data_IF_993643825719
#
_entry.id   IF_993643825719
#
_cell.length_a   1.000
_cell.length_b   1.000
_cell.length_c   1.000
_cell.angle_alpha   90.00
_cell.angle_beta   90.00
_cell.angle_gamma   90.00
#
_symmetry.space_group_name_H-M   'P 1'
#
loop_
_entity.id
_entity.type
_entity.pdbx_description
1 polymer ?
#
# COMPACT_ATOMS: atom_id res chain seq x y z
N UNK A 1 38.46 -4.89 -46.90
CA UNK A 1 38.59 -4.94 -45.54
C UNK A 1 37.75 -4.94 -44.77
N UNK A 2 37.30 -6.79 -44.53
CA UNK A 2 36.41 -7.20 -43.62
C UNK A 2 36.68 -7.82 -42.26
N UNK A 3 35.28 -7.18 -41.29
CA UNK A 3 36.02 -7.33 -39.89
C UNK A 3 34.88 -8.58 -39.82
N UNK A 4 35.39 -9.66 -39.72
CA UNK A 4 35.00 -11.17 -39.28
C UNK A 4 34.19 -10.72 -37.79
N UNK A 5 32.59 -10.99 -37.67
CA UNK A 5 32.25 -11.10 -36.39
C UNK A 5 32.06 -12.46 -35.91
N UNK A 6 32.98 -12.63 -35.22
CA UNK A 6 33.08 -13.39 -34.46
C UNK A 6 32.22 -14.11 -33.80
N UNK A 7 31.77 -15.36 -34.14
CA UNK A 7 30.24 -16.29 -33.32
C UNK A 7 30.48 -16.62 -31.67
N UNK A 8 29.94 -15.04 -30.95
CA UNK A 8 29.41 -15.61 -29.36
C UNK A 8 28.21 -16.62 -29.64
N UNK A 9 28.83 -17.91 -29.61
CA UNK A 9 27.64 -18.68 -28.99
C UNK A 9 27.58 -18.62 -27.34
N UNK A 10 26.35 -18.10 -27.05
CA UNK A 10 25.90 -18.14 -25.84
C UNK A 10 25.63 -19.39 -25.43
N UNK A 11 26.79 -20.33 -24.32
CA UNK A 11 26.60 -21.27 -24.09
C UNK A 11 24.88 -20.95 -22.98
N UNK A 12 23.77 -21.52 -23.80
CA UNK A 12 22.91 -21.49 -22.66
C UNK A 12 23.06 -22.62 -21.16
N UNK A 13 23.32 -21.94 -20.24
CA UNK A 13 23.12 -23.16 -19.47
C UNK A 13 22.12 -23.62 -19.17
N UNK A 14 22.01 -25.13 -18.90
CA UNK A 14 21.14 -26.31 -18.39
C UNK A 14 20.31 -25.68 -17.12
N UNK A 15 19.54 -24.88 -16.93
CA UNK A 15 19.43 -24.76 -15.82
C UNK A 15 17.90 -25.28 -15.42
N UNK A 16 18.38 -26.55 -15.35
CA UNK A 16 16.75 -27.86 -14.31
C UNK A 16 16.78 -27.01 -13.47
N UNK A 17 16.07 -25.89 -13.33
CA UNK A 17 14.98 -25.14 -12.40
C UNK A 17 13.98 -26.31 -12.30
N UNK A 18 13.65 -27.39 -11.47
CA UNK A 18 12.64 -27.81 -10.58
C UNK A 18 12.01 -26.75 -9.67
N UNK A 19 11.31 -25.36 -10.31
CA UNK A 19 10.48 -24.56 -10.15
C UNK A 19 9.53 -24.80 -9.60
N UNK A 20 9.37 -25.86 -8.27
CA UNK A 20 8.10 -25.52 -7.81
C UNK A 20 7.63 -24.53 -7.03
N UNK A 21 7.10 -23.38 -6.88
CA UNK A 21 6.21 -22.52 -5.92
C UNK A 21 7.32 -22.67 -4.79
N UNK A 22 8.62 -21.96 -4.75
CA UNK A 22 9.04 -21.61 -3.18
C UNK A 22 8.45 -20.06 -3.66
N UNK A 23 7.83 -19.29 -2.40
CA UNK A 23 7.43 -17.54 -2.26
C UNK A 23 9.15 -17.24 -1.54
N UNK A 24 9.52 -16.43 -2.63
CA UNK A 24 10.75 -15.99 -2.34
C UNK A 24 10.96 -15.63 -0.42
N UNK A 25 11.44 -16.53 -0.19
CA UNK A 25 12.04 -16.34 1.63
C UNK A 25 12.71 -15.47 1.58
N UNK A 26 12.22 -14.07 1.34
CA UNK A 26 13.23 -13.13 1.96
C UNK A 26 13.81 -12.76 3.16
N UNK A 27 13.29 -13.44 3.74
CA UNK A 27 13.96 -13.15 5.19
C UNK A 27 15.53 -14.52 5.11
N UNK A 28 15.96 -15.48 4.06
CA UNK A 28 16.63 -15.88 4.09
C UNK A 28 17.56 -15.51 3.23
N UNK A 29 17.11 -14.49 2.18
CA UNK A 29 17.75 -13.42 0.82
C UNK A 29 18.77 -12.29 2.19
N UNK A 30 17.75 -11.72 2.93
CA UNK A 30 18.04 -11.11 3.91
C UNK A 30 19.32 -11.54 5.05
N UNK A 31 19.28 -12.31 5.77
CA UNK A 31 20.70 -13.65 5.81
C UNK A 31 21.58 -13.58 5.58
N UNK A 32 21.22 -13.93 4.52
CA UNK A 32 22.26 -14.69 3.43
C UNK A 32 23.36 -13.33 2.86
N UNK A 33 22.92 -11.72 2.86
CA UNK A 33 23.35 -10.93 2.57
C UNK A 33 23.33 -9.81 3.92
N UNK A 34 24.20 -11.00 4.97
CA UNK A 34 24.69 -10.82 6.81
C UNK A 34 24.26 -8.92 6.82
N UNK A 35 23.11 -8.67 6.04
CA UNK A 35 22.40 -7.40 6.94
C UNK A 35 21.85 -7.51 8.18
N UNK A 36 21.55 -8.41 8.95
CA UNK A 36 21.66 -8.39 10.46
C UNK A 36 22.73 -8.72 11.10
N UNK A 37 23.79 -9.52 11.15
CA UNK A 37 24.92 -9.64 11.92
C UNK A 37 25.53 -8.58 11.89
N UNK A 38 26.00 -8.05 11.30
CA UNK A 38 26.51 -6.59 11.05
C UNK A 38 25.64 -5.72 12.31
N UNK A 39 24.62 -5.94 12.66
CA UNK A 39 23.87 -4.50 12.95
C UNK A 39 23.71 -4.77 14.54
N UNK A 40 24.29 -6.25 15.12
CA UNK A 40 23.83 -7.00 16.36
C UNK A 40 25.14 -6.84 17.39
N UNK A 41 26.36 -6.30 17.24
CA UNK A 41 27.25 -6.74 18.02
C UNK A 41 27.75 -5.06 18.95
N UNK A 42 28.40 -3.94 18.46
CA UNK A 42 28.53 -2.89 19.03
C UNK A 42 27.07 -2.02 19.07
N UNK A 43 25.60 -2.16 18.45
CA UNK A 43 24.81 -0.94 18.36
C UNK A 43 24.15 -1.21 19.40
N UNK A 44 23.90 -2.25 19.94
CA UNK A 44 22.50 -2.94 20.96
C UNK A 44 22.25 -2.54 22.55
N UNK A 45 23.82 -2.37 22.88
CA UNK A 45 23.68 -0.99 24.01
C UNK A 45 23.49 -0.18 23.89
N UNK A 46 23.89 0.98 22.87
CA UNK A 46 23.31 2.30 22.62
C UNK A 46 21.99 2.84 22.31
N UNK A 47 21.73 1.64 21.92
CA UNK A 47 19.84 1.79 20.86
C UNK A 47 19.00 1.75 22.49
N UNK A 48 19.12 0.52 23.52
CA UNK A 48 18.55 0.33 24.47
C UNK A 48 18.11 1.31 25.36
N UNK A 49 19.62 2.31 25.21
CA UNK A 49 19.45 3.24 26.59
C UNK A 49 19.09 4.91 25.50
N UNK A 50 18.87 4.79 24.41
CA UNK A 50 18.56 5.98 23.62
C UNK A 50 16.65 6.16 23.67
N UNK A 51 17.13 7.32 23.89
CA UNK A 51 15.51 8.09 24.51
C UNK A 51 15.00 8.69 23.12
N UNK A 52 14.25 8.52 22.41
CA UNK A 52 13.20 8.78 21.49
C UNK A 52 12.82 10.29 21.65
N UNK A 53 12.31 10.31 22.97
CA UNK A 53 11.85 11.25 23.44
C UNK A 53 12.57 12.57 23.12
N UNK A 54 13.74 12.30 23.81
CA UNK A 54 14.95 13.24 24.39
C UNK A 54 15.53 14.08 22.89
N UNK A 55 15.92 12.94 22.11
CA UNK A 55 16.48 14.02 20.87
C UNK A 55 15.63 14.68 19.78
N UNK A 56 15.61 15.72 20.08
CA UNK A 56 14.42 16.73 18.85
C UNK A 56 14.36 16.19 17.24
N UNK A 57 15.05 15.68 17.10
CA UNK A 57 14.80 15.13 15.20
C UNK A 57 13.66 13.78 15.69
N UNK A 58 13.89 13.60 16.56
CA UNK A 58 13.24 11.82 16.56
C UNK A 58 11.95 11.96 17.40
N UNK A 59 11.99 13.10 18.36
CA UNK A 59 10.32 13.46 19.07
C UNK A 59 9.61 14.25 17.98
N UNK A 60 10.11 15.16 16.94
CA UNK A 60 9.30 15.80 16.08
C UNK A 60 8.81 14.57 15.15
N UNK A 61 9.73 13.86 14.76
CA UNK A 61 9.41 13.09 13.75
C UNK A 61 7.97 11.89 14.71
N UNK A 62 8.28 11.49 15.59
CA UNK A 62 7.25 10.97 16.53
C UNK A 62 6.22 11.93 16.88
N UNK A 63 5.60 12.91 16.52
CA UNK A 63 4.87 13.84 16.87
C UNK A 63 3.89 13.75 15.56
N UNK A 64 4.37 14.08 14.38
CA UNK A 64 4.15 13.84 13.12
C UNK A 64 3.35 12.87 12.82
N UNK A 65 4.17 11.37 13.01
CA UNK A 65 3.24 10.22 12.90
C UNK A 65 2.34 9.99 13.62
N UNK A 66 2.06 10.34 14.87
CA UNK A 66 1.18 10.39 16.28
C UNK A 66 -0.15 11.35 15.22
N UNK A 67 0.41 12.36 14.82
CA UNK A 67 -0.59 13.18 14.16
C UNK A 67 -1.31 12.46 12.58
N UNK A 68 -0.26 12.03 12.04
CA UNK A 68 -0.92 11.69 11.19
C UNK A 68 -1.83 10.32 11.06
N UNK A 69 -1.35 9.15 11.96
CA UNK A 69 -1.89 7.97 12.64
C UNK A 69 -3.35 8.61 13.20
N UNK A 70 -3.68 9.39 13.76
CA UNK A 70 -4.99 10.57 14.43
C UNK A 70 -5.52 11.11 13.16
N UNK A 71 -4.94 11.62 12.32
CA UNK A 71 -5.40 12.00 11.31
C UNK A 71 -6.08 11.16 10.16
N UNK A 72 -5.65 10.23 9.83
CA UNK A 72 -5.90 8.79 9.19
C UNK A 72 -7.43 7.88 10.15
N UNK A 73 -6.93 7.88 11.81
CA UNK A 73 -7.85 7.35 12.19
C UNK A 73 -9.33 8.35 11.85
N UNK A 74 -9.70 9.41 12.10
CA UNK A 74 -10.37 10.33 12.00
C UNK A 74 -11.17 10.27 10.83
N UNK A 75 -10.22 10.24 9.84
CA UNK A 75 -10.59 10.25 8.42
C UNK A 75 -11.24 8.96 7.96
N UNK A 76 -10.53 7.83 8.46
CA UNK A 76 -11.67 6.34 8.35
C UNK A 76 -12.77 5.96 8.85
N UNK A 77 -13.21 7.04 9.92
CA UNK A 77 -14.79 7.06 10.50
C UNK A 77 -15.47 7.48 9.55
N UNK A 78 -14.60 8.84 8.69
CA UNK A 78 -15.84 9.51 8.32
C UNK A 78 -16.00 9.60 6.08
N UNK A 79 -14.69 8.48 6.05
CA UNK A 79 -14.71 8.00 4.79
C UNK A 79 -16.02 7.41 4.61
N UNK A 80 -16.32 7.71 3.63
CA UNK A 80 -17.47 7.31 2.58
C UNK A 80 -17.55 6.89 1.12
N UNK A 81 -16.23 7.05 0.98
CA UNK A 81 -15.45 6.46 -0.61
C UNK A 81 -14.52 5.83 -0.68
N UNK A 82 -14.33 4.69 -1.27
CA UNK A 82 -13.13 4.14 -1.34
C UNK A 82 -12.46 4.12 -2.89
N UNK A 83 -10.95 3.54 -3.20
CA UNK A 83 -10.88 3.76 -4.57
C UNK A 83 -11.11 2.23 -4.95
N UNK A 84 -11.67 1.57 -6.07
CA UNK A 84 -11.75 0.68 -7.19
C UNK A 84 -11.11 -0.27 -6.79
N UNK A 85 -9.98 -0.64 -6.91
CA UNK A 85 -8.88 -1.22 -7.06
C UNK A 85 -7.79 -0.91 -6.39
N UNK A 86 -7.08 -2.07 -5.52
CA UNK A 86 -5.80 -1.86 -5.06
C UNK A 86 -4.76 -2.42 -6.17
N UNK A 87 -4.79 -1.39 -7.01
CA UNK A 87 -3.28 -1.52 -7.80
C UNK A 87 -2.08 -0.96 -6.71
N UNK A 88 -0.62 -1.29 -6.94
CA UNK A 88 0.53 -0.23 -6.50
C UNK A 88 0.14 0.83 -7.87
N UNK A 89 0.35 1.97 -6.65
CA UNK A 89 -0.14 2.77 -7.05
C UNK A 89 0.81 4.07 -6.06
N UNK A 90 0.16 5.66 -6.21
CA UNK A 90 0.88 6.40 -5.80
C UNK A 90 1.26 6.75 -4.36
N UNK A 91 0.47 5.50 -3.85
CA UNK A 91 1.07 5.40 -2.37
C UNK A 91 1.77 4.93 -1.90
N UNK A 92 1.91 3.83 -2.51
CA UNK A 92 3.38 2.75 -2.49
C UNK A 92 4.49 3.76 -2.74
N UNK A 93 4.73 4.71 -3.65
CA UNK A 93 5.77 5.70 -4.08
C UNK A 93 5.69 6.64 -2.82
N UNK A 94 4.86 7.14 -2.48
CA UNK A 94 4.69 7.86 -1.37
C UNK A 94 5.57 7.58 -0.37
N UNK A 95 5.03 6.03 0.60
CA UNK A 95 5.60 5.38 1.59
C UNK A 95 7.28 5.14 1.86
N UNK A 96 7.46 5.04 -0.03
CA UNK A 96 9.23 4.53 -0.06
C UNK A 96 9.89 6.22 -0.10
N UNK A 97 8.81 7.34 -0.91
CA UNK A 97 9.52 8.53 -0.71
C UNK A 97 9.60 8.57 0.57
N UNK A 98 8.63 8.84 1.66
CA UNK A 98 8.64 9.21 3.23
C UNK A 98 9.96 8.44 3.51
N UNK A 99 9.53 7.07 3.26
CA UNK A 99 10.86 6.65 4.28
C UNK A 99 12.66 7.02 4.46
N UNK A 100 12.56 7.22 2.65
CA UNK A 100 13.90 7.80 2.40
C UNK A 100 14.44 9.15 2.85
N UNK A 101 13.35 10.39 2.45
CA UNK A 101 13.43 11.55 3.44
C UNK A 101 13.51 11.33 4.74
N UNK A 102 12.90 10.64 5.69
CA UNK A 102 13.29 10.43 6.81
C UNK A 102 14.24 9.69 7.23
N UNK A 103 14.64 8.80 6.55
CA UNK A 103 16.22 8.23 6.88
C UNK A 103 17.11 9.03 6.25
N UNK A 104 17.51 9.65 5.29
CA UNK A 104 18.17 10.79 5.09
C UNK A 104 18.64 11.93 5.96
N UNK A 105 16.73 12.46 6.54
CA UNK A 105 16.99 13.52 7.39
C UNK A 105 17.59 13.07 8.47
N UNK A 106 17.36 11.83 9.34
CA UNK A 106 17.97 11.23 10.95
C UNK A 106 19.26 11.19 10.26
N UNK A 107 19.70 10.56 8.78
CA UNK A 107 21.35 10.21 8.66
C UNK A 107 22.14 11.80 9.09
N UNK A 108 21.36 12.79 8.25
CA UNK A 108 21.90 14.23 8.40
C UNK A 108 22.11 14.66 9.71
N UNK A 109 20.53 14.23 10.62
CA UNK A 109 20.83 14.88 12.10
C UNK A 109 22.05 13.78 13.04
N UNK A 110 22.23 12.78 12.69
CA UNK A 110 23.40 11.99 13.23
C UNK A 110 24.43 12.92 13.28
N UNK A 111 24.80 13.30 12.32
CA UNK A 111 26.25 14.30 12.53
C UNK A 111 26.36 15.36 13.66
N UNK A 112 25.02 16.04 14.05
CA UNK A 112 25.27 16.80 15.16
C UNK A 112 24.72 15.74 16.59
N UNK A 113 24.06 15.02 16.69
CA UNK A 113 23.91 14.20 18.08
C UNK A 113 23.82 12.80 17.55
N UNK A 114 24.39 11.89 18.06
CA UNK A 114 24.32 10.54 17.75
C UNK A 114 22.95 9.70 17.51
N UNK A 115 22.30 9.29 16.44
CA UNK A 115 21.51 8.11 16.66
C UNK A 115 21.67 6.81 15.84
N UNK A 116 21.42 5.28 16.41
CA UNK A 116 21.37 4.73 17.02
C UNK A 116 20.79 3.99 15.23
N UNK A 117 21.77 3.52 14.33
CA UNK A 117 21.00 2.87 13.30
C UNK A 117 20.06 2.43 13.11
N UNK A 118 19.53 1.34 14.17
CA UNK A 118 18.39 0.54 14.52
C UNK A 118 17.01 2.02 14.63
N UNK A 119 17.85 2.38 15.12
CA UNK A 119 16.23 3.62 15.46
C UNK A 119 16.03 4.18 14.47
N UNK A 120 17.30 4.56 13.47
CA UNK A 120 17.00 5.43 11.99
C UNK A 120 15.71 4.64 11.33
N UNK A 121 16.14 3.19 11.19
CA UNK A 121 15.57 2.37 10.04
C UNK A 121 13.97 1.74 10.69
N UNK A 122 14.01 1.83 12.32
CA UNK A 122 12.81 1.69 12.90
C UNK A 122 11.41 3.16 12.44
N UNK A 123 12.20 3.85 12.41
CA UNK A 123 11.36 4.89 12.22
C UNK A 123 11.43 5.31 10.83
N UNK A 124 11.72 5.19 9.54
CA UNK A 124 11.72 5.13 8.45
C UNK A 124 10.97 4.65 8.29
N UNK A 125 11.09 3.01 8.83
CA UNK A 125 9.65 1.83 8.45
C UNK A 125 8.37 2.54 8.96
N UNK A 126 8.49 3.29 9.93
CA UNK A 126 7.51 3.78 10.87
C UNK A 126 6.66 4.69 9.71
N UNK A 127 7.76 5.62 9.55
CA UNK A 127 7.34 7.03 8.14
C UNK A 127 6.52 6.16 7.23
N UNK A 128 7.68 5.36 6.49
CA UNK A 128 6.84 4.59 5.55
C UNK A 128 5.30 4.41 5.46
N UNK A 129 5.29 3.65 6.62
CA UNK A 129 3.79 2.97 6.91
C UNK A 129 2.46 4.18 6.91
N UNK A 130 3.17 4.91 8.09
CA UNK A 130 2.03 5.88 8.16
C UNK A 130 2.00 6.97 7.11
N UNK A 131 3.11 7.46 6.35
CA UNK A 131 2.68 7.95 5.47
C UNK A 131 2.12 7.41 4.17
N UNK A 132 2.15 6.05 3.93
CA UNK A 132 1.55 5.23 3.08
C UNK A 132 0.01 5.54 3.17
N UNK A 133 -0.35 5.09 4.72
CA UNK A 133 -1.89 4.86 5.17
C UNK A 133 -2.23 6.49 4.40
N UNK A 134 -2.00 7.39 5.55
CA UNK A 134 -2.02 8.97 5.71
C UNK A 134 -1.93 9.36 3.68
N UNK A 135 -1.31 9.05 2.85
CA UNK A 135 -1.53 9.36 1.51
C UNK A 135 -2.33 8.38 0.69
N UNK A 136 -2.88 7.30 1.54
CA UNK A 136 -3.96 6.75 0.72
C UNK A 136 -5.57 7.39 1.17
N UNK A 137 -5.55 7.73 2.73
CA UNK A 137 -7.09 8.01 2.83
C UNK A 137 -6.65 9.90 2.80
N UNK A 138 -5.86 10.64 2.60
CA UNK A 138 -5.64 11.93 2.10
C UNK A 138 -5.76 11.79 0.34
N UNK A 139 -5.48 11.31 -0.44
CA UNK A 139 -5.57 10.71 -1.80
C UNK A 139 -7.33 10.63 -1.82
N UNK A 140 -7.72 10.18 -1.20
CA UNK A 140 -9.54 10.07 -1.90
C UNK A 140 -9.92 11.70 -1.62
N UNK A 141 -9.55 11.94 -0.32
CA UNK A 141 -10.37 13.58 -0.16
C UNK A 141 -9.80 14.61 -1.20
N UNK A 142 -8.08 14.12 -1.70
CA UNK A 142 -8.67 15.20 -2.78
C UNK A 142 -8.90 14.97 -3.95
N UNK A 143 -9.19 13.32 -4.55
CA UNK A 143 -10.21 13.35 -5.45
C UNK A 143 -11.47 13.26 -4.97
N UNK A 144 -11.98 13.37 -4.07
CA UNK A 144 -13.36 14.06 -3.68
C UNK A 144 -13.92 15.66 -3.61
N UNK A 145 -12.63 16.28 -4.12
CA UNK A 145 -12.44 17.56 -4.45
C UNK A 145 -12.49 17.92 -5.51
N UNK A 146 -11.26 17.16 -6.16
CA UNK A 146 -11.55 17.37 -7.84
C UNK A 146 -12.07 16.93 -8.66
N UNK A 147 -12.65 15.72 -8.31
CA UNK A 147 -13.32 14.30 -8.98
C UNK A 147 -14.54 14.65 -10.05
N UNK A 148 -14.86 15.52 -9.34
CA UNK A 148 -16.87 16.32 -9.77
C UNK A 148 -17.91 15.25 -9.13
N UNK A 149 -18.69 15.41 -9.36
CA UNK A 149 -19.94 14.22 -8.70
C UNK A 149 -19.48 13.20 -9.08
N UNK A 150 -20.56 12.28 -7.78
CA UNK A 150 -20.81 10.91 -8.22
C UNK A 150 -21.60 10.45 -9.37
N UNK A 151 -21.27 9.50 -10.29
CA UNK A 151 -22.17 9.01 -11.64
C UNK A 151 -22.66 7.83 -11.02
N UNK A 152 -23.97 7.14 -11.42
CA UNK A 152 -24.80 6.26 -11.27
C UNK A 152 -24.15 5.08 -12.18
N UNK A 153 -23.58 4.14 -12.33
CA UNK A 153 -22.80 3.25 -12.89
C UNK A 153 -23.54 1.84 -12.86
N UNK A 154 -23.29 1.05 -13.77
CA UNK A 154 -24.13 -0.42 -13.66
C UNK A 154 -23.12 -1.58 -13.76
N UNK A 155 -22.99 -2.44 -12.99
CA UNK A 155 -22.19 -3.36 -12.77
C UNK A 155 -22.92 -4.55 -12.84
N UNK A 156 -22.06 -5.75 -12.73
CA UNK A 156 -22.72 -7.39 -12.64
C UNK A 156 -21.26 -7.85 -11.84
N UNK A 157 -21.65 -9.05 -11.10
CA UNK A 157 -20.62 -9.65 -10.33
C UNK A 157 -19.85 -10.66 -11.55
N UNK A 158 -19.03 -11.00 -10.72
CA UNK A 158 -17.84 -11.98 -11.70
C UNK A 158 -18.42 -13.58 -11.05
N UNK A 159 -18.30 -14.57 -11.85
CA UNK A 159 -18.66 -15.82 -11.11
C UNK A 159 -17.76 -15.75 -9.92
N UNK A 160 -17.14 -15.73 -9.21
CA UNK A 160 -16.04 -15.77 -8.05
C UNK A 160 -16.53 -15.17 -6.88
N UNK A 161 -17.79 -13.88 -7.70
CA UNK A 161 -17.62 -12.73 -6.49
C UNK A 161 -17.08 -12.20 -5.44
N UNK A 162 -15.53 -11.77 -6.20
CA UNK A 162 -14.84 -10.89 -6.01
C UNK A 162 -14.81 -9.46 -6.79
N UNK A 163 -15.04 -9.68 -7.86
CA UNK A 163 -15.37 -8.32 -8.33
C UNK A 163 -16.76 -8.19 -9.05
N UNK A 164 -16.91 -6.54 -9.21
CA UNK A 164 -17.94 -5.96 -9.90
C UNK A 164 -16.95 -5.88 -11.73
N UNK A 165 -17.46 -6.51 -12.70
CA UNK A 165 -17.23 -6.08 -13.63
C UNK A 165 -18.68 -4.98 -14.62
N UNK A 166 -17.81 -3.67 -14.77
CA UNK A 166 -19.09 -2.65 -15.27
C UNK A 166 -19.29 -3.23 -16.64
N UNK A 167 -20.65 -2.65 -16.78
CA UNK A 167 -21.18 -2.50 -18.53
C UNK A 167 -20.37 -1.81 -19.14
N UNK A 168 -20.08 -0.54 -19.12
CA UNK A 168 -19.19 0.27 -19.60
C UNK A 168 -17.68 -0.12 -19.09
N UNK A 169 -17.62 -0.57 -20.72
CA UNK A 169 -15.71 -0.98 -20.36
C UNK A 169 -14.88 0.14 -20.12
N UNK A 170 -15.72 1.92 -20.34
CA UNK A 170 -14.57 2.52 -19.85
C UNK A 170 -14.35 2.96 -18.41
N UNK A 171 -15.29 2.56 -17.83
CA UNK A 171 -15.03 1.97 -16.31
C UNK A 171 -13.90 1.44 -15.75
N UNK A 172 -13.84 1.08 -14.23
CA UNK A 172 -12.76 0.26 -13.99
C UNK A 172 -13.60 -0.72 -13.12
N UNK A 173 -13.11 -2.30 -13.13
CA UNK A 173 -13.54 -2.91 -12.16
C UNK A 173 -13.07 -3.16 -10.31
N UNK A 174 -14.31 -2.81 -9.86
CA UNK A 174 -14.49 -3.01 -8.76
C UNK A 174 -13.89 -4.26 -8.49
N UNK A 175 -12.97 -3.82 -7.26
CA UNK A 175 -12.79 -5.46 -6.29
C UNK A 175 -12.87 -5.29 -4.66
N UNK A 176 -13.18 -6.45 -4.27
CA UNK A 176 -13.93 -6.63 -2.98
C UNK A 176 -13.24 -7.29 -2.14
N UNK A 177 -13.51 -6.61 -1.10
CA UNK A 177 -12.72 -7.94 0.01
C UNK A 177 -13.36 -9.24 0.69
N UNK A 178 -12.53 -10.16 0.81
CA UNK A 178 -13.04 -11.71 0.76
C UNK A 178 -14.07 -11.51 2.05
N UNK A 179 -14.16 -10.70 2.61
CA UNK A 179 -14.86 -10.38 3.85
C UNK A 179 -16.54 -10.50 3.43
N UNK A 180 -16.47 -9.90 2.26
CA UNK A 180 -18.39 -9.64 1.48
C UNK A 180 -18.27 -10.56 0.08
N UNK A 181 -17.69 -11.69 0.19
CA UNK A 181 -18.03 -12.59 -0.95
C UNK A 181 -19.29 -13.15 -0.63
N UNK A 182 -19.60 -13.48 0.71
CA UNK A 182 -20.85 -14.03 0.87
C UNK A 182 -21.55 -13.39 0.44
N UNK A 183 -22.27 -12.29 0.66
CA UNK A 183 -23.46 -11.09 0.00
C UNK A 183 -23.15 -11.05 -1.07
N UNK A 184 -21.81 -11.17 -2.17
CA UNK A 184 -22.36 -10.82 -3.19
C UNK A 184 -22.49 -12.34 -4.06
N UNK A 185 -22.04 -13.55 -3.27
CA UNK A 185 -22.34 -14.95 -4.25
C UNK A 185 -23.89 -14.77 -4.03
N UNK A 186 -24.57 -13.93 -2.88
CA UNK A 186 -26.09 -14.63 -2.58
C UNK A 186 -26.47 -13.79 -3.63
N UNK A 187 -26.41 -12.80 -4.58
CA UNK A 187 -26.49 -11.89 -5.76
C UNK A 187 -26.86 -12.77 -7.33
N UNK A 188 -27.91 -12.35 -8.35
CA UNK A 188 -27.68 -13.28 -9.04
C UNK A 188 -26.20 -12.69 -10.36
N UNK A 189 -25.51 -13.65 -11.09
CA UNK A 189 -24.86 -13.18 -12.14
C UNK A 189 -25.19 -12.08 -13.06
N UNK A 190 -26.10 -12.11 -13.39
CA UNK A 190 -27.39 -10.91 -14.46
C UNK A 190 -27.80 -9.99 -13.68
N UNK A 191 -27.71 -10.36 -12.52
CA UNK A 191 -28.24 -8.79 -11.47
C UNK A 191 -27.63 -7.47 -11.55
N UNK A 192 -28.30 -6.79 -11.96
CA UNK A 192 -27.09 -5.46 -11.99
C UNK A 192 -27.54 -4.78 -11.18
N UNK A 193 -26.18 -4.84 -10.27
CA UNK A 193 -25.73 -3.88 -9.72
C UNK A 193 -25.37 -2.27 -10.13
N UNK A 194 -25.97 -0.92 -9.26
CA UNK A 194 -25.86 0.18 -9.09
C UNK A 194 -25.05 0.39 -8.26
N UNK A 195 -23.73 1.05 -8.72
CA UNK A 195 -23.01 2.01 -7.76
C UNK A 195 -22.32 3.14 -8.39
N UNK A 196 -22.69 4.22 -7.47
CA UNK A 196 -21.69 5.58 -7.53
C UNK A 196 -20.22 5.58 -7.57
N UNK A 197 -19.90 5.94 -8.62
CA UNK A 197 -18.52 6.29 -8.99
C UNK A 197 -18.46 7.56 -9.57
N UNK A 198 -17.07 8.24 -9.05
CA UNK A 198 -16.25 9.49 -9.27
C UNK A 198 -15.37 9.11 -9.89
N UNK A 199 -14.89 9.63 -10.88
CA UNK A 199 -13.57 9.64 -12.00
C UNK A 199 -12.80 10.92 -11.09
N UNK A 200 -12.09 10.49 -10.23
CA UNK A 200 -10.85 11.37 -9.66
C UNK A 200 -9.82 11.77 -10.65
N UNK A 201 -8.57 12.74 -9.76
CA UNK A 201 -7.28 12.90 -10.66
C UNK A 201 -6.60 11.64 -11.06
N UNK A 202 -5.62 11.83 -11.84
CA UNK A 202 -5.20 10.37 -12.77
C UNK A 202 -5.54 9.34 -13.16
N UNK A 203 -7.02 9.27 -13.74
CA UNK A 203 -7.52 8.70 -14.42
C UNK A 203 -7.59 7.28 -12.95
N UNK A 204 -7.54 8.15 -11.53
CA UNK A 204 -8.20 6.69 -10.11
C UNK A 204 -9.69 7.34 -10.14
N UNK A 205 -10.24 6.25 -9.91
CA UNK A 205 -12.08 5.78 -9.80
C UNK A 205 -11.76 5.66 -7.89
N UNK A 206 -13.09 6.16 -7.74
CA UNK A 206 -13.95 6.19 -6.51
C UNK A 206 -14.96 5.44 -6.24
N UNK A 207 -15.83 4.84 -5.10
CA UNK A 207 -16.78 4.44 -4.88
C UNK A 207 -18.19 4.93 -4.38
N UNK A 208 -19.14 5.03 -4.36
CA UNK A 208 -20.09 5.64 -2.44
C UNK A 208 -20.13 3.91 -1.79
N UNK A 209 -19.38 3.84 -0.83
CA UNK A 209 -19.62 2.34 0.05
C UNK A 209 -20.70 2.76 1.17
N UNK A 210 -21.36 3.58 1.25
CA UNK A 210 -22.29 3.89 1.81
C UNK A 210 -23.88 2.80 1.78
N UNK A 211 -24.13 2.87 0.22
CA UNK A 211 -25.02 2.02 -0.01
C UNK A 211 -24.71 0.79 -0.29
N UNK A 212 -23.31 0.27 -0.15
CA UNK A 212 -23.30 -1.05 -0.44
C UNK A 212 -22.78 -1.60 1.21
N UNK A 213 -22.22 -0.72 2.07
CA UNK A 213 -21.99 -1.12 3.47
C UNK A 213 -23.32 -1.32 4.03
N UNK A 214 -24.37 -0.62 3.68
CA UNK A 214 -25.60 -0.67 4.54
C UNK A 214 -26.30 -2.57 3.93
N UNK A 215 -26.22 -2.57 2.70
CA UNK A 215 -27.13 -3.55 2.00
C UNK A 215 -25.78 -4.81 2.76
N UNK A 216 -24.56 -4.96 2.57
CA UNK A 216 -23.95 -5.81 3.18
C UNK A 216 -24.10 -6.28 5.07
N UNK A 217 -24.18 -5.14 5.74
CA UNK A 217 -24.85 -4.99 7.16
C UNK A 217 -26.12 -5.71 7.02
N UNK A 218 -27.20 -5.50 6.25
CA UNK A 218 -28.24 -5.76 6.35
C UNK A 218 -28.84 -7.04 6.03
N UNK A 219 -27.88 -7.91 5.52
CA UNK A 219 -27.87 -9.33 4.92
C UNK A 219 -27.40 -10.40 5.80
N UNK A 220 -26.18 -9.35 6.80
CA UNK A 220 -25.79 -9.88 7.44
C UNK A 220 -26.47 -10.15 9.08
N UNK A 221 -27.65 -9.38 9.02
CA UNK A 221 -28.52 -9.12 9.89
C UNK A 221 -29.86 -10.24 10.06
N UNK A 222 -29.40 -10.59 8.54
CA UNK A 222 -30.72 -11.53 8.53
C UNK A 222 -30.25 -12.89 7.93
N UNK A 223 -29.10 -13.27 8.12
CA UNK A 223 -28.42 -14.78 7.98
C UNK A 223 -28.14 -15.29 9.28
#
# INVERSE_FOLDING_TARGET
>A
MSIRVKEWQLQKPDITLNARNAEPDLIKLFRELEVFESFSKDNSFDAATFDLMKHPATKKLLLLNGGLVIYSFLDSMLQHEGYAFFKPGPHELAAMSAAAIVAGLLLKARVRDYIPSGIVAGLAMMAAITFGVASYVGGVRINQLAGGPLLEAKYHRDEKCLKLLPEDKSLPVVEYTEMTTDYWCSRGIDEVQTVRVRKGLFNSYQFDLREQTKAIRDYKQKS
#
